data_IF_734532093146
#
_entry.id   IF_734532093146
#
_cell.length_a   1.000
_cell.length_b   1.000
_cell.length_c   1.000
_cell.angle_alpha   90.00
_cell.angle_beta   90.00
_cell.angle_gamma   90.00
#
_symmetry.space_group_name_H-M   'P 1'
#
loop_
_entity.id
_entity.type
_entity.pdbx_description
1 polymer ?
#
# COMPACT_ATOMS: atom_id res chain seq x y z
N UNK A 1 31.77 -49.56 3.51
CA UNK A 1 32.96 -48.48 2.99
C UNK A 1 32.21 -47.99 1.84
N UNK A 2 32.82 -46.21 2.25
CA UNK A 2 32.82 -45.73 1.28
C UNK A 2 31.97 -45.12 -0.04
N UNK A 3 31.06 -44.31 0.27
CA UNK A 3 31.11 -42.58 -0.51
C UNK A 3 31.50 -42.96 -1.85
N UNK A 4 30.52 -42.15 -2.44
CA UNK A 4 31.18 -40.81 -3.80
C UNK A 4 29.74 -39.99 -3.36
N UNK A 5 29.65 -39.01 -3.58
CA UNK A 5 28.60 -37.76 -3.76
C UNK A 5 28.63 -37.72 -5.24
N UNK A 6 27.52 -37.41 -5.88
CA UNK A 6 27.33 -36.54 -7.08
C UNK A 6 26.68 -35.49 -7.27
N UNK A 7 26.80 -34.22 -7.75
CA UNK A 7 26.30 -33.36 -7.90
C UNK A 7 25.08 -33.01 -8.91
N UNK A 8 24.32 -32.60 -8.33
CA UNK A 8 23.27 -32.61 -9.71
C UNK A 8 22.58 -30.83 -9.28
N UNK A 9 23.43 -30.33 -10.43
CA UNK A 9 22.70 -29.00 -10.82
C UNK A 9 22.34 -28.93 -10.90
N UNK A 10 20.82 -28.43 -10.54
CA UNK A 10 19.72 -27.87 -10.85
C UNK A 10 19.56 -26.57 -11.08
N UNK A 11 18.73 -26.60 -11.99
CA UNK A 11 18.76 -25.05 -12.63
C UNK A 11 17.26 -24.55 -11.78
N UNK A 12 17.65 -23.53 -10.63
CA UNK A 12 16.72 -23.12 -10.06
C UNK A 12 16.63 -21.58 -10.55
N UNK A 13 16.06 -21.76 -11.23
CA UNK A 13 14.79 -20.17 -11.83
C UNK A 13 13.89 -19.56 -10.89
N UNK A 14 15.09 -18.83 -10.36
CA UNK A 14 14.56 -17.41 -9.14
C UNK A 14 13.99 -16.90 -9.78
N UNK A 15 12.24 -16.97 -9.97
CA UNK A 15 11.35 -16.09 -9.58
C UNK A 15 11.52 -15.15 -8.71
N UNK A 16 12.48 -14.29 -8.61
CA UNK A 16 12.24 -12.77 -8.22
C UNK A 16 11.09 -12.34 -8.04
N UNK A 17 10.07 -13.02 -7.75
CA UNK A 17 8.82 -12.23 -6.97
C UNK A 17 9.60 -11.15 -6.11
N UNK A 18 9.63 -9.67 -6.69
CA UNK A 18 9.63 -8.65 -5.53
C UNK A 18 8.68 -8.63 -4.89
N UNK A 19 8.24 -8.81 -4.01
CA UNK A 19 7.19 -8.44 -2.77
C UNK A 19 7.75 -7.61 -2.47
N UNK A 20 7.08 -6.29 -2.94
CA UNK A 20 6.99 -5.07 -1.95
C UNK A 20 6.39 -5.25 -0.90
N UNK A 21 6.77 -6.13 -0.13
CA UNK A 21 5.84 -6.19 1.25
C UNK A 21 6.79 -6.03 2.12
N UNK A 22 7.58 -4.49 2.08
CA UNK A 22 7.68 -3.49 3.07
C UNK A 22 6.34 -3.26 4.32
N UNK A 23 6.08 -3.99 5.33
CA UNK A 23 5.57 -3.71 6.21
C UNK A 23 5.30 -1.96 6.07
N UNK A 24 3.99 -1.61 5.32
CA UNK A 24 3.36 -0.33 6.05
C UNK A 24 3.84 -0.15 7.36
N UNK A 25 4.85 0.49 7.36
CA UNK A 25 4.77 1.38 9.34
C UNK A 25 3.56 2.29 8.82
N UNK A 26 2.60 1.53 10.14
CA UNK A 26 1.51 2.63 10.28
C UNK A 26 2.36 4.17 10.67
N UNK A 27 1.15 4.95 10.20
CA UNK A 27 1.57 6.54 10.73
C UNK A 27 1.82 6.84 12.24
N UNK A 28 2.61 7.55 12.77
CA UNK A 28 3.30 7.48 14.19
C UNK A 28 2.18 7.46 14.79
N UNK A 29 1.87 6.71 16.25
CA UNK A 29 0.29 6.95 16.55
C UNK A 29 1.00 7.55 18.11
N UNK A 30 0.01 8.34 18.60
CA UNK A 30 -0.07 8.88 19.62
C UNK A 30 0.69 8.89 20.35
N UNK A 31 1.28 9.69 21.23
CA UNK A 31 1.12 9.90 22.97
C UNK A 31 0.32 10.80 23.20
N UNK A 32 -0.76 10.75 24.25
CA UNK A 32 -1.42 11.33 24.33
C UNK A 32 -0.82 12.78 25.10
N UNK A 33 -0.54 14.13 24.93
CA UNK A 33 0.00 14.96 25.52
C UNK A 33 -0.78 15.44 26.96
N UNK A 34 0.59 15.59 27.90
CA UNK A 34 -0.52 16.27 29.29
C UNK A 34 -1.18 17.35 28.63
N UNK A 35 -2.55 17.43 29.62
CA UNK A 35 -3.51 18.58 29.67
C UNK A 35 -2.72 19.43 30.71
N UNK A 36 -2.64 20.84 30.51
CA UNK A 36 -2.00 21.66 31.33
C UNK A 36 -3.10 21.27 32.78
N UNK A 37 -2.75 21.30 34.20
CA UNK A 37 -2.79 20.47 35.39
C UNK A 37 -3.53 22.44 35.78
N UNK A 38 -4.76 22.70 35.65
CA UNK A 38 -5.15 23.73 36.66
C UNK A 38 -5.28 24.00 37.62
N UNK A 39 -4.05 23.90 38.20
CA UNK A 39 -3.34 24.21 39.96
C UNK A 39 -3.87 25.50 39.96
N UNK A 40 -4.41 25.93 41.43
CA UNK A 40 -4.75 27.10 42.10
C UNK A 40 -3.48 27.53 42.41
N UNK A 41 -2.95 28.67 41.26
CA UNK A 41 -1.71 29.67 41.51
C UNK A 41 -1.94 30.33 42.39
N UNK A 42 -0.90 30.93 43.65
CA UNK A 42 -1.07 31.87 44.14
C UNK A 42 -0.53 33.41 43.02
N UNK A 43 -1.82 34.02 43.01
CA UNK A 43 -1.88 34.73 41.57
C UNK A 43 -1.43 36.40 42.49
N UNK A 44 -0.09 36.89 41.58
CA UNK A 44 0.49 38.84 41.49
C UNK A 44 -1.13 39.52 42.19
N UNK A 45 -1.18 40.11 42.73
CA UNK A 45 -2.05 41.05 43.49
C UNK A 45 -2.02 42.12 42.50
N UNK A 46 -3.37 42.09 41.84
CA UNK A 46 -3.56 43.37 40.85
C UNK A 46 -3.06 43.27 38.72
N UNK A 47 -4.28 43.26 38.36
CA UNK A 47 -4.21 43.49 37.22
C UNK A 47 -3.07 43.84 36.51
N UNK A 48 -2.05 43.64 36.70
CA UNK A 48 -0.63 44.06 35.60
C UNK A 48 -0.40 42.92 34.88
N UNK A 49 0.26 42.86 34.09
CA UNK A 49 0.82 42.05 32.98
C UNK A 49 2.18 42.47 33.41
N UNK A 50 3.05 41.28 34.03
CA UNK A 50 4.03 40.74 34.83
C UNK A 50 4.79 40.43 33.44
N UNK A 51 5.72 40.66 33.16
CA UNK A 51 6.34 40.06 32.08
C UNK A 51 7.63 38.94 33.11
N UNK A 52 7.30 38.42 33.78
CA UNK A 52 8.32 37.59 35.00
C UNK A 52 8.01 36.26 34.24
N UNK A 53 9.07 35.97 35.56
CA UNK A 53 9.43 34.50 35.29
C UNK A 53 8.65 33.42 36.73
N UNK A 54 7.79 33.00 36.23
CA UNK A 54 7.15 32.33 37.71
C UNK A 54 7.29 30.45 37.67
N UNK A 55 7.97 30.21 38.64
CA UNK A 55 7.94 28.95 39.14
C UNK A 55 6.80 28.39 39.92
N UNK A 56 5.98 28.01 39.42
CA UNK A 56 4.76 27.07 39.78
C UNK A 56 4.97 25.83 40.93
N UNK A 57 4.35 25.44 41.56
CA UNK A 57 4.36 24.41 42.85
C UNK A 57 4.51 23.48 42.34
N UNK A 58 4.16 22.77 41.07
CA UNK A 58 4.31 21.44 40.47
C UNK A 58 5.61 21.22 40.14
N UNK A 59 6.32 22.06 40.24
CA UNK A 59 7.91 22.18 39.08
C UNK A 59 7.70 22.76 37.99
N UNK A 60 6.50 23.44 37.59
CA UNK A 60 6.73 23.70 36.07
C UNK A 60 6.93 24.91 36.00
N UNK A 61 7.71 25.83 34.90
CA UNK A 61 7.77 27.20 34.91
C UNK A 61 7.28 28.08 33.77
N UNK A 62 6.74 28.99 34.15
CA UNK A 62 6.26 30.09 32.94
C UNK A 62 6.84 31.17 33.11
N UNK A 63 7.07 31.43 31.62
CA UNK A 63 8.12 33.26 31.25
C UNK A 63 7.06 34.14 30.53
N UNK A 64 6.24 34.67 30.81
CA UNK A 64 4.75 35.90 30.17
C UNK A 64 5.17 36.63 30.83
N UNK A 65 3.52 37.56 30.21
CA UNK A 65 2.49 37.99 31.04
C UNK A 65 1.33 37.29 31.21
N UNK A 66 0.70 37.87 32.27
CA UNK A 66 -0.72 37.67 32.88
C UNK A 66 -1.43 38.91 32.77
N UNK A 67 -2.83 38.13 32.25
CA UNK A 67 -4.04 39.21 32.28
C UNK A 67 -5.29 38.66 33.06
N UNK A 68 -5.71 38.99 34.15
CA UNK A 68 -7.12 38.43 34.71
C UNK A 68 -6.71 37.59 35.37
N UNK A 69 -5.41 37.25 36.26
CA UNK A 69 -4.73 36.40 36.50
C UNK A 69 -4.95 34.72 35.89
N UNK A 70 -4.98 35.08 34.62
CA UNK A 70 -4.45 33.90 33.34
C UNK A 70 -3.44 34.51 32.31
N UNK A 71 -2.63 33.57 32.29
CA UNK A 71 -1.52 33.87 31.13
C UNK A 71 -1.96 34.41 30.30
N UNK A 72 -0.95 35.45 29.32
CA UNK A 72 -1.72 35.83 28.25
C UNK A 72 -1.00 36.59 27.11
N UNK A 73 -0.67 37.19 25.57
CA UNK A 73 0.62 37.11 25.15
C UNK A 73 1.17 36.39 24.97
N UNK A 74 2.66 36.40 24.00
CA UNK A 74 3.93 36.09 24.28
C UNK A 74 4.42 35.01 25.76
N UNK A 75 4.63 33.75 25.23
CA UNK A 75 4.77 33.41 26.44
C UNK A 75 6.46 32.00 26.24
N UNK A 76 6.52 31.84 27.51
CA UNK A 76 7.20 30.53 27.37
C UNK A 76 6.67 29.05 28.64
N UNK A 77 6.23 28.24 28.76
CA UNK A 77 5.75 27.63 29.35
C UNK A 77 6.61 26.44 29.54
N UNK A 78 7.01 26.08 30.76
CA UNK A 78 8.73 24.71 30.57
C UNK A 78 7.74 23.58 31.71
N UNK A 79 7.54 22.31 31.27
CA UNK A 79 6.64 21.19 32.15
C UNK A 79 8.14 20.61 32.66
N UNK A 80 8.20 20.41 33.68
CA UNK A 80 8.97 19.46 34.99
C UNK A 80 9.25 18.48 34.22
N UNK A 81 8.09 17.27 33.61
CA UNK A 81 8.64 16.49 32.76
C UNK A 81 9.83 16.58 31.43
N UNK A 82 10.43 18.11 31.10
CA UNK A 82 10.85 18.50 29.73
C UNK A 82 10.47 19.22 28.81
N UNK A 83 8.97 18.80 28.90
CA UNK A 83 8.51 19.20 27.65
C UNK A 83 8.19 20.90 27.55
N UNK A 84 8.19 21.45 26.66
CA UNK A 84 8.13 23.10 26.26
C UNK A 84 7.40 23.78 25.47
N UNK A 85 6.49 24.69 25.95
CA UNK A 85 6.13 25.38 25.06
C UNK A 85 6.01 26.89 24.73
N UNK A 86 6.35 27.30 23.52
CA UNK A 86 6.93 28.92 23.57
C UNK A 86 5.79 29.28 22.57
N UNK A 87 5.01 30.15 22.75
CA UNK A 87 3.71 31.04 21.82
C UNK A 87 3.19 31.62 22.62
N UNK A 88 2.07 31.71 21.97
CA UNK A 88 0.82 32.90 22.48
C UNK A 88 -0.15 32.02 23.28
N UNK A 89 -0.62 32.67 24.57
CA UNK A 89 -1.21 32.59 25.62
C UNK A 89 -3.18 33.25 25.45
N UNK A 90 -3.92 32.39 25.43
CA UNK A 90 -5.20 33.43 25.63
C UNK A 90 -5.62 32.79 27.00
N UNK A 91 -6.16 33.39 27.57
CA UNK A 91 -7.47 32.92 28.88
C UNK A 91 -6.60 31.96 29.66
N UNK A 92 -5.32 31.48 29.99
CA UNK A 92 -4.37 30.27 30.43
C UNK A 92 -4.01 29.58 29.35
N UNK A 93 -4.57 29.38 28.31
CA UNK A 93 -4.51 27.98 27.24
C UNK A 93 -3.16 28.54 26.25
N UNK A 94 -2.69 27.93 25.40
CA UNK A 94 -1.98 27.88 24.21
C UNK A 94 -3.26 28.23 23.45
N UNK A 95 -3.36 29.40 22.64
CA UNK A 95 -4.26 29.63 21.37
C UNK A 95 -3.04 30.60 20.52
N UNK A 96 -3.41 30.85 18.97
CA UNK A 96 -2.53 31.38 18.08
C UNK A 96 -1.44 30.26 17.37
N UNK A 97 -0.42 31.19 17.48
CA UNK A 97 1.01 30.68 16.91
C UNK A 97 1.84 29.91 17.84
N UNK A 98 2.47 28.82 18.02
CA UNK A 98 3.15 28.25 18.93
C UNK A 98 4.49 27.49 18.17
N UNK A 99 4.81 26.86 19.07
CA UNK A 99 6.48 25.63 19.20
C UNK A 99 6.08 24.82 20.43
N UNK A 100 5.74 23.67 20.35
CA UNK A 100 5.63 22.70 21.32
C UNK A 100 6.82 21.92 21.36
N UNK A 101 7.37 21.46 21.82
CA UNK A 101 8.69 20.95 21.84
C UNK A 101 8.43 19.43 23.33
N UNK A 102 8.16 18.36 23.10
CA UNK A 102 8.44 17.06 23.95
C UNK A 102 9.57 17.05 24.34
N UNK A 103 9.81 16.18 25.39
CA UNK A 103 10.84 16.03 26.06
C UNK A 103 11.32 14.72 25.00
N UNK A 104 10.25 13.59 24.48
CA UNK A 104 10.82 12.65 23.56
C UNK A 104 11.47 12.97 21.86
N UNK A 105 11.82 14.57 21.83
CA UNK A 105 12.53 14.65 20.90
C UNK A 105 11.31 15.12 19.60
N UNK A 106 10.05 15.08 19.50
CA UNK A 106 9.06 15.07 19.27
C UNK A 106 8.44 17.19 19.12
N UNK A 107 8.55 17.63 17.46
CA UNK A 107 8.50 19.00 18.08
C UNK A 107 7.37 18.88 17.09
N UNK A 108 6.03 20.10 17.76
CA UNK A 108 5.04 20.38 16.60
C UNK A 108 5.41 22.45 16.74
N UNK A 109 5.14 22.63 15.34
CA UNK A 109 5.24 24.17 14.92
C UNK A 109 3.92 24.74 14.46
N UNK A 110 2.86 25.74 14.81
CA UNK A 110 1.67 25.72 14.30
C UNK A 110 0.81 26.81 15.16
N UNK A 111 -0.78 26.37 14.51
CA UNK A 111 -1.78 26.72 15.08
C UNK A 111 -2.23 26.11 16.67
N UNK A 112 -2.85 27.03 17.57
CA UNK A 112 -3.28 25.81 18.89
C UNK A 112 -4.58 26.93 18.77
N UNK A 113 -5.56 26.37 19.21
CA UNK A 113 -6.62 26.53 20.15
C UNK A 113 -7.42 26.01 21.25
N UNK A 114 -7.27 26.84 22.13
CA UNK A 114 -7.80 25.96 23.43
C UNK A 114 -6.62 25.06 23.99
N UNK A 115 -5.61 25.14 23.99
CA UNK A 115 -4.49 23.94 24.25
C UNK A 115 -4.27 23.21 23.39
N UNK A 116 -5.01 23.09 22.31
CA UNK A 116 -4.86 21.93 21.26
C UNK A 116 -4.22 22.37 20.20
N UNK A 117 -3.76 21.30 19.26
CA UNK A 117 -3.43 21.73 17.91
C UNK A 117 -4.25 21.49 16.99
N UNK A 118 -3.92 22.91 15.86
CA UNK A 118 -5.21 23.19 15.29
C UNK A 118 -4.76 23.88 13.94
N UNK A 119 -5.62 24.17 13.02
CA UNK A 119 -5.40 25.06 12.09
C UNK A 119 -3.79 24.43 11.29
N UNK A 120 -3.07 25.01 10.57
CA UNK A 120 -2.14 24.29 9.57
C UNK A 120 -0.85 24.29 10.85
N UNK A 121 -0.35 23.61 10.32
CA UNK A 121 1.18 22.74 10.98
C UNK A 121 1.87 22.11 10.81
N UNK A 122 3.16 21.89 11.48
CA UNK A 122 4.06 20.93 10.92
C UNK A 122 4.14 20.26 12.34
N UNK A 123 4.77 18.70 12.30
CA UNK A 123 5.17 17.97 12.80
C UNK A 123 5.77 17.17 12.85
N UNK A 124 7.36 17.34 13.85
CA UNK A 124 8.42 16.23 13.70
C UNK A 124 8.61 15.21 14.50
N UNK A 125 8.62 14.08 14.45
CA UNK A 125 8.95 13.02 15.18
C UNK A 125 10.47 12.79 15.25
N UNK A 126 10.48 11.91 16.47
CA UNK A 126 12.11 11.75 17.07
C UNK A 126 12.88 10.36 15.81
N UNK A 127 12.18 9.81 15.20
CA UNK A 127 12.37 9.35 13.85
C UNK A 127 13.23 9.68 12.79
N UNK A 128 12.31 11.30 12.56
CA UNK A 128 13.01 12.20 11.28
C UNK A 128 11.50 12.05 10.13
N UNK A 129 10.55 11.40 10.99
CA UNK A 129 9.16 11.52 10.21
C UNK A 129 8.61 12.92 10.19
N UNK A 130 8.15 13.65 8.51
CA UNK A 130 7.62 14.94 9.22
C UNK A 130 6.11 14.91 9.09
N UNK A 131 5.18 15.47 9.49
CA UNK A 131 4.09 15.95 8.56
C UNK A 131 3.91 17.93 8.55
N UNK A 132 3.52 17.79 7.78
CA UNK A 132 2.74 19.60 7.33
C UNK A 132 1.54 19.22 6.82
N UNK A 133 0.45 20.12 6.94
CA UNK A 133 -0.99 19.81 6.73
C UNK A 133 -2.06 20.61 8.28
N UNK A 134 -3.02 20.02 7.93
CA UNK A 134 -3.97 20.22 9.18
C UNK A 134 -4.08 19.93 9.97
N UNK A 135 -4.25 20.01 11.13
CA UNK A 135 -4.99 19.60 13.04
C UNK A 135 -6.33 19.91 13.31
N UNK A 136 -7.43 19.43 13.73
CA UNK A 136 -8.46 19.42 14.51
C UNK A 136 -8.43 18.78 16.05
N UNK A 137 -8.13 19.58 17.31
CA UNK A 137 -8.26 19.14 18.52
C UNK A 137 -7.24 17.93 18.78
N UNK A 138 -5.47 18.22 18.12
CA UNK A 138 -4.37 17.32 18.50
C UNK A 138 -4.53 16.60 17.89
N UNK A 139 -5.55 16.37 16.43
CA UNK A 139 -5.82 15.02 15.40
C UNK A 139 -5.29 15.10 14.47
N UNK A 140 -3.92 14.96 13.43
CA UNK A 140 -4.09 15.51 12.12
C UNK A 140 -5.25 14.96 11.25
N UNK A 141 -6.17 15.60 10.46
CA UNK A 141 -6.90 15.68 9.91
C UNK A 141 -7.36 16.87 8.70
N UNK A 142 -7.88 16.49 7.69
CA UNK A 142 -7.87 17.17 6.62
C UNK A 142 -6.73 16.89 5.32
N UNK A 143 -6.07 18.03 4.57
CA UNK A 143 -5.14 17.77 3.71
C UNK A 143 -3.53 18.00 4.78
N UNK A 144 -2.82 16.98 3.98
CA UNK A 144 -1.47 17.04 4.43
C UNK A 144 -0.17 16.42 3.95
N UNK A 145 1.13 16.69 3.95
CA UNK A 145 1.94 15.84 3.48
C UNK A 145 2.48 14.89 4.71
N UNK A 146 2.99 13.94 4.20
CA UNK A 146 3.46 13.25 5.67
C UNK A 146 4.94 12.93 4.89
N UNK A 147 5.98 13.00 5.18
CA UNK A 147 7.72 12.71 4.22
C UNK A 147 8.24 11.40 5.78
N UNK A 148 8.18 10.26 5.38
CA UNK A 148 8.57 9.62 6.41
C UNK A 148 10.37 9.86 6.02
N UNK A 149 10.82 9.08 7.68
CA UNK A 149 12.61 8.83 7.44
C UNK A 149 13.02 8.12 6.44
N UNK A 150 12.60 7.09 5.73
CA UNK A 150 12.58 6.16 4.95
C UNK A 150 12.70 6.79 3.28
N UNK A 151 12.41 8.10 2.69
CA UNK A 151 12.18 8.97 2.07
C UNK A 151 10.97 8.57 1.13
N UNK A 152 9.74 7.92 2.01
CA UNK A 152 8.55 8.03 1.14
C UNK A 152 8.40 9.04 1.68
N UNK A 153 6.79 9.72 0.58
CA UNK A 153 6.45 10.68 0.65
C UNK A 153 5.03 10.40 0.23
N UNK A 154 3.89 10.49 1.37
CA UNK A 154 2.25 10.61 0.99
C UNK A 154 1.32 12.20 0.95
N UNK A 155 1.15 12.47 0.30
CA UNK A 155 0.05 14.00 0.16
C UNK A 155 -1.15 13.03 -0.20
N UNK A 156 -2.16 13.93 0.70
CA UNK A 156 -3.53 13.63 0.84
C UNK A 156 -4.35 13.69 1.87
N UNK A 157 -5.38 12.93 1.79
CA UNK A 157 -6.35 13.51 3.09
C UNK A 157 -6.22 12.41 4.47
N UNK A 158 -6.33 13.23 5.55
CA UNK A 158 -6.02 12.18 6.92
C UNK A 158 -7.47 12.23 7.51
N UNK A 159 -7.88 11.21 8.31
CA UNK A 159 -8.53 11.20 9.29
C UNK A 159 -8.19 10.53 10.58
N UNK A 160 -8.10 11.54 11.44
CA UNK A 160 -7.88 10.85 12.95
C UNK A 160 -6.29 10.46 13.38
N UNK A 161 -5.31 11.38 12.64
CA UNK A 161 -3.98 10.53 12.32
C UNK A 161 -3.48 9.51 11.26
N UNK A 162 -4.70 8.96 10.38
CA UNK A 162 -4.48 8.03 9.94
C UNK A 162 -4.51 8.49 7.70
N UNK A 163 -4.07 8.03 7.26
CA UNK A 163 -4.10 8.31 6.11
C UNK A 163 -5.43 7.63 5.31
N UNK A 164 -6.55 8.30 4.66
CA UNK A 164 -7.56 8.36 4.20
C UNK A 164 -8.15 8.83 3.46
N UNK A 165 -9.29 8.38 2.51
CA UNK A 165 -10.01 9.01 1.37
C UNK A 165 -8.81 8.89 0.01
N UNK A 166 -8.76 9.66 -1.04
CA UNK A 166 -7.56 9.71 -2.00
C UNK A 166 -6.29 10.58 -1.68
N UNK A 167 -5.05 9.75 -2.08
CA UNK A 167 -4.07 10.20 -1.84
C UNK A 167 -3.12 9.55 -2.82
N UNK A 168 -1.95 10.36 -2.75
CA UNK A 168 -0.54 10.03 -3.46
C UNK A 168 0.94 9.53 -2.71
N UNK A 169 1.13 8.29 -3.06
CA UNK A 169 2.67 7.56 -2.16
C UNK A 169 3.55 8.00 -2.82
N UNK A 170 4.39 8.18 -2.77
CA UNK A 170 5.91 8.12 -3.73
C UNK A 170 6.87 7.14 -2.37
N UNK A 171 7.09 6.13 -3.02
CA UNK A 171 8.66 5.10 -2.86
C UNK A 171 9.65 5.55 -3.15
N UNK A 172 11.02 5.64 -2.32
CA UNK A 172 11.84 5.33 -2.49
C UNK A 172 12.64 5.04 -3.56
N UNK A 173 12.28 3.76 -4.11
CA UNK A 173 12.26 3.09 -5.22
C UNK A 173 11.88 3.79 -6.77
N UNK A 174 11.01 5.10 -6.92
CA UNK A 174 10.70 5.21 -7.49
C UNK A 174 9.66 5.35 -8.09
N UNK A 175 8.91 4.08 -7.38
CA UNK A 175 7.24 3.42 -7.62
C UNK A 175 6.23 4.54 -7.08
N UNK A 176 5.00 4.73 -7.34
CA UNK A 176 4.22 5.62 -7.24
C UNK A 176 3.00 4.80 -6.98
N UNK A 177 1.89 5.14 -6.24
CA UNK A 177 0.79 5.10 -6.04
C UNK A 177 0.00 5.95 -5.95
N UNK A 178 -1.13 6.09 -6.38
CA UNK A 178 -2.45 7.06 -6.81
C UNK A 178 -3.57 6.54 -6.50
N UNK A 179 -4.13 6.49 -5.49
CA UNK A 179 -5.96 6.45 -4.86
C UNK A 179 -6.23 6.48 -4.02
N UNK A 180 -7.20 5.37 -3.43
CA UNK A 180 -7.91 5.60 -2.25
C UNK A 180 -6.71 4.95 -0.62
N UNK A 181 -7.13 5.65 0.31
CA UNK A 181 -6.41 4.51 1.56
C UNK A 181 -7.89 4.52 2.32
N UNK A 182 -7.86 3.52 3.44
CA UNK A 182 -8.77 3.72 4.24
C UNK A 182 -7.71 2.95 5.70
N UNK A 183 -7.53 3.70 6.82
CA UNK A 183 -7.23 3.40 7.99
C UNK A 183 -5.45 3.48 7.60
N UNK A 184 -4.78 3.64 6.65
CA UNK A 184 -2.93 3.80 6.64
C UNK A 184 -3.09 2.72 5.33
N UNK A 185 -3.90 1.91 4.45
CA UNK A 185 -3.79 0.98 3.86
C UNK A 185 -4.39 1.28 2.30
N UNK A 186 -3.36 0.54 1.45
CA UNK A 186 -4.39 1.33 -0.16
C UNK A 186 -5.82 0.49 -0.25
N UNK A 187 -6.78 1.24 -0.84
CA UNK A 187 -8.16 0.71 -0.55
C UNK A 187 -9.02 1.22 -1.67
N UNK A 188 -10.02 0.35 -2.29
CA UNK A 188 -10.62 1.06 -3.49
C UNK A 188 -10.13 1.10 -4.48
N UNK A 189 -9.90 1.97 -5.51
CA UNK A 189 -9.31 1.90 -6.88
C UNK A 189 -8.04 3.07 -6.88
N UNK A 190 -7.25 2.36 -7.71
CA UNK A 190 -5.78 3.12 -7.54
C UNK A 190 -4.87 2.09 -8.54
N UNK A 191 -3.82 3.20 -8.93
CA UNK A 191 -2.90 3.07 -10.07
C UNK A 191 -1.57 2.91 -9.32
N UNK A 192 -0.98 2.00 -9.57
CA UNK A 192 0.67 1.98 -9.19
C UNK A 192 1.58 2.00 -10.02
N UNK A 193 2.31 2.77 -10.10
CA UNK A 193 3.55 3.06 -11.57
C UNK A 193 4.80 2.60 -10.66
N UNK A 194 5.36 1.33 -11.34
CA UNK A 194 6.51 0.84 -10.71
C UNK A 194 7.81 1.18 -11.41
N UNK A 195 8.47 1.24 -10.43
CA UNK A 195 10.38 2.14 -11.03
C UNK A 195 10.46 1.67 -12.68
N UNK A 196 9.93 -0.06 -13.25
CA UNK A 196 10.76 -0.61 -14.19
C UNK A 196 9.64 -0.05 -15.21
N UNK A 197 8.76 0.98 -15.26
CA UNK A 197 7.37 1.18 -15.84
C UNK A 197 6.30 0.13 -15.90
N UNK A 198 6.33 -0.98 -15.28
CA UNK A 198 5.18 -1.65 -14.78
C UNK A 198 4.11 -0.93 -14.22
N UNK A 199 2.90 -0.80 -14.91
CA UNK A 199 1.60 -0.20 -14.33
C UNK A 199 0.60 -0.93 -14.01
N UNK A 200 -0.38 -0.77 -12.72
CA UNK A 200 -1.15 -1.71 -12.53
C UNK A 200 -2.49 -0.40 -11.96
N UNK A 201 -3.76 -0.51 -12.66
CA UNK A 201 -4.81 -0.31 -12.59
C UNK A 201 -6.00 -1.13 -11.77
N UNK A 202 -6.47 -0.82 -10.82
CA UNK A 202 -7.55 -1.44 -10.22
C UNK A 202 -7.50 -1.13 -8.93
N UNK A 203 -8.85 -2.68 -8.44
CA UNK A 203 -9.06 -2.59 -6.95
C UNK A 203 -7.59 -3.09 -6.21
N UNK A 204 -7.88 -2.48 -4.93
CA UNK A 204 -7.02 -2.51 -4.17
C UNK A 204 -7.72 -3.22 -2.62
N UNK A 205 -7.53 -3.85 -1.52
CA UNK A 205 -7.98 -4.21 -0.46
C UNK A 205 -6.44 -4.40 0.85
N UNK A 206 -6.56 -3.21 1.62
CA UNK A 206 -5.49 -4.03 3.04
C UNK A 206 -4.20 -3.60 2.18
N UNK A 207 -3.99 -3.09 1.34
CA UNK A 207 -2.38 -2.51 0.73
C UNK A 207 -2.09 -3.83 -0.78
N UNK A 208 -2.69 -4.62 -0.93
CA UNK A 208 -2.87 -5.53 -2.00
C UNK A 208 -3.87 -5.36 -3.01
N UNK A 209 -3.38 -6.19 -4.22
CA UNK A 209 -3.82 -5.81 -5.31
C UNK A 209 -5.55 -7.23 -5.20
N UNK A 210 -6.62 -6.51 -5.67
CA UNK A 210 -7.27 -7.62 -5.12
C UNK A 210 -8.52 -7.14 -5.88
N UNK A 211 -9.80 -8.36 -6.16
CA UNK A 211 -10.97 -7.86 -7.20
C UNK A 211 -10.67 -7.70 -8.90
N UNK A 212 -10.91 -6.72 -9.66
CA UNK A 212 -10.49 -6.47 -10.80
C UNK A 212 -9.49 -5.74 -11.05
N UNK A 213 -8.08 -5.57 -12.13
CA UNK A 213 -7.49 -4.76 -12.67
C UNK A 213 -6.44 -4.93 -14.22
N UNK A 214 -6.05 -4.18 -14.25
CA UNK A 214 -5.54 -4.01 -15.64
C UNK A 214 -3.70 -4.23 -15.25
N UNK A 215 -3.47 -5.35 -15.20
CA UNK A 215 -1.66 -4.89 -15.47
C UNK A 215 -0.65 -4.82 -16.58
N UNK A 216 -0.59 -3.71 -17.16
CA UNK A 216 0.86 -3.31 -18.37
C UNK A 216 2.31 -3.56 -17.47
N UNK A 217 2.62 -4.65 -17.99
CA UNK A 217 4.32 -4.97 -17.55
C UNK A 217 5.27 -4.36 -18.34
N UNK A 218 6.22 -3.98 -17.91
CA UNK A 218 7.44 -3.33 -18.72
C UNK A 218 7.88 -3.90 -19.61
N UNK A 219 7.74 -5.43 -20.54
CA UNK A 219 7.93 -5.55 -21.98
C UNK A 219 6.34 -5.72 -22.63
N UNK A 220 5.95 -4.72 -21.99
CA UNK A 220 4.83 -4.85 -22.98
C UNK A 220 3.50 -5.59 -23.21
N UNK A 221 3.86 -6.58 -22.22
CA UNK A 221 2.32 -7.30 -22.07
C UNK A 221 1.34 -7.09 -20.82
N UNK A 222 0.29 -7.27 -21.10
CA UNK A 222 -1.11 -6.44 -21.02
C UNK A 222 -1.92 -7.69 -19.99
N UNK A 223 -2.17 -7.82 -18.88
CA UNK A 223 -3.12 -8.54 -18.06
C UNK A 223 -4.17 -7.84 -17.73
N UNK A 224 -5.73 -8.27 -18.41
CA UNK A 224 -6.79 -7.89 -17.65
C UNK A 224 -7.93 -8.77 -17.26
N UNK A 225 -8.01 -8.73 -15.72
CA UNK A 225 -8.97 -9.76 -14.93
C UNK A 225 -8.81 -9.72 -13.60
N UNK A 226 -8.93 -10.87 -12.60
CA UNK A 226 -9.19 -10.95 -11.16
C UNK A 226 -7.87 -11.16 -10.71
N UNK A 227 -7.82 -10.68 -9.52
CA UNK A 227 -6.43 -10.63 -8.31
C UNK A 227 -6.98 -10.55 -7.26
N UNK A 228 -6.05 -11.65 -6.03
CA UNK A 228 -6.44 -12.18 -5.06
C UNK A 228 -5.16 -12.49 -4.21
N UNK A 229 -4.78 -11.36 -2.89
CA UNK A 229 -3.81 -11.66 -2.37
C UNK A 229 -1.89 -11.12 -3.78
N UNK A 230 -2.39 -10.11 -4.30
CA UNK A 230 -1.35 -9.32 -5.39
C UNK A 230 -1.07 -10.28 -6.53
N UNK A 231 -1.68 -11.50 -6.37
CA UNK A 231 -1.63 -12.56 -7.53
C UNK A 231 -2.62 -12.18 -8.78
N UNK A 232 -2.72 -12.43 -9.86
CA UNK A 232 -3.17 -12.53 -10.95
C UNK A 232 -3.95 -13.82 -10.67
N UNK A 233 -5.36 -13.93 -10.31
CA UNK A 233 -6.51 -15.28 -10.21
C UNK A 233 -7.40 -15.52 -10.95
N UNK A 234 -8.35 -16.55 -10.59
CA UNK A 234 -9.50 -16.30 -11.66
C UNK A 234 -9.68 -16.10 -12.94
N UNK A 235 -10.49 -15.38 -13.66
CA UNK A 235 -10.52 -15.72 -14.84
C UNK A 235 -9.94 -14.09 -15.83
N UNK A 236 -9.43 -14.01 -16.45
CA UNK A 236 -8.84 -12.84 -16.96
C UNK A 236 -8.44 -13.26 -18.70
N UNK A 237 -7.68 -12.14 -19.15
CA UNK A 237 -6.82 -11.78 -20.43
C UNK A 237 -5.60 -11.74 -20.88
N UNK A 238 -4.45 -12.38 -21.42
CA UNK A 238 -3.46 -11.69 -21.46
C UNK A 238 -3.65 -11.53 -22.55
N UNK A 239 -2.58 -10.83 -23.32
CA UNK A 239 -1.82 -10.21 -24.41
C UNK A 239 -0.91 -9.79 -24.10
N UNK A 240 0.11 -10.63 -25.49
CA UNK A 240 1.26 -10.51 -25.01
C UNK A 240 1.85 -9.56 -26.08
N UNK A 241 2.84 -8.79 -25.80
CA UNK A 241 3.42 -8.07 -26.43
C UNK A 241 3.52 -8.06 -28.53
N UNK A 242 3.89 -9.64 -28.34
CA UNK A 242 3.70 -10.66 -29.86
C UNK A 242 2.15 -9.91 -30.63
N UNK A 243 1.24 -9.90 -29.98
CA UNK A 243 0.00 -9.99 -30.21
C UNK A 243 -0.73 -10.87 -29.97
N UNK A 244 -0.34 -12.13 -29.72
CA UNK A 244 -0.90 -13.11 -28.80
C UNK A 244 -1.93 -13.20 -27.94
N UNK A 245 -2.89 -13.64 -27.80
CA UNK A 245 -4.05 -13.37 -26.79
C UNK A 245 -4.25 -14.51 -26.07
N UNK A 246 -4.60 -14.61 -24.81
CA UNK A 246 -4.86 -15.52 -24.14
C UNK A 246 -6.60 -15.38 -23.46
N UNK A 247 -7.51 -16.03 -23.35
CA UNK A 247 -8.12 -15.96 -22.70
C UNK A 247 -8.86 -16.90 -21.99
N UNK A 248 -8.78 -17.18 -20.69
CA UNK A 248 -9.31 -18.23 -19.56
C UNK A 248 -8.67 -17.98 -18.16
N UNK A 249 -8.11 -19.19 -17.50
CA UNK A 249 -7.92 -19.62 -15.92
C UNK A 249 -7.00 -18.70 -15.80
N UNK A 250 -6.69 -18.53 -14.70
CA UNK A 250 -5.07 -18.09 -14.43
C UNK A 250 -5.24 -18.20 -12.82
N UNK A 251 -3.96 -19.37 -12.45
CA UNK A 251 -4.09 -19.55 -10.71
C UNK A 251 -2.80 -19.40 -10.10
N UNK A 252 -2.52 -18.21 -9.18
CA UNK A 252 -1.49 -18.03 -8.64
C UNK A 252 -0.35 -17.32 -9.36
N UNK A 253 -0.94 -16.38 -10.64
CA UNK A 253 -0.02 -16.30 -11.44
C UNK A 253 0.67 -17.03 -13.24
N UNK A 254 -0.24 -18.25 -13.13
CA UNK A 254 -0.20 -19.01 -14.37
C UNK A 254 -1.05 -18.99 -15.02
N UNK A 255 -1.15 -19.29 -15.98
CA UNK A 255 -2.39 -19.61 -17.21
C UNK A 255 -2.41 -21.13 -17.00
N UNK A 256 -3.94 -21.51 -16.59
CA UNK A 256 -3.70 -22.93 -16.25
C UNK A 256 -5.67 -23.36 -17.00
N UNK A 257 -6.12 -24.73 -16.85
CA UNK A 257 -7.43 -24.65 -17.34
C UNK A 257 -7.93 -24.56 -18.80
N UNK A 258 -8.79 -25.00 -18.79
CA UNK A 258 -9.54 -24.80 -19.78
C UNK A 258 -9.62 -22.94 -20.42
N UNK A 259 -8.87 -22.96 -21.84
CA UNK A 259 -8.77 -21.24 -22.12
C UNK A 259 -8.44 -21.35 -23.95
N UNK A 260 -8.89 -20.38 -24.15
CA UNK A 260 -8.67 -19.93 -25.88
C UNK A 260 -7.25 -19.66 -25.59
N UNK A 261 -6.21 -19.65 -26.57
CA UNK A 261 -4.83 -18.80 -26.92
C UNK A 261 -5.09 -18.54 -28.43
N UNK A 262 -5.46 -17.51 -28.98
CA UNK A 262 -5.36 -16.84 -30.50
C UNK A 262 -3.97 -16.34 -31.03
N UNK A 263 -3.47 -16.90 -31.58
CA UNK A 263 -1.89 -16.63 -32.18
C UNK A 263 -1.74 -15.97 -33.77
N UNK A 264 -0.69 -15.58 -34.17
CA UNK A 264 -0.51 -15.38 -35.78
C UNK A 264 -0.45 -16.77 -36.32
N UNK A 265 -0.57 -18.09 -36.28
CA UNK A 265 -0.45 -19.21 -36.88
C UNK A 265 -2.10 -20.13 -36.53
N UNK A 266 -2.58 -19.49 -35.89
CA UNK A 266 -3.94 -19.87 -35.57
C UNK A 266 -4.70 -19.66 -34.00
N UNK A 267 -5.98 -20.53 -34.10
CA UNK A 267 -6.38 -20.84 -32.09
C UNK A 267 -6.46 -21.73 -31.76
N UNK A 268 -6.19 -21.78 -30.61
CA UNK A 268 -6.30 -23.14 -29.72
C UNK A 268 -7.37 -23.25 -28.44
N UNK A 269 -7.89 -23.73 -28.67
CA UNK A 269 -8.82 -24.13 -27.38
C UNK A 269 -8.79 -25.08 -27.04
N UNK A 270 -8.67 -25.03 -25.75
CA UNK A 270 -8.21 -26.31 -24.86
C UNK A 270 -7.59 -26.39 -23.46
N UNK A 271 -6.68 -26.91 -23.24
CA UNK A 271 -6.66 -27.37 -21.31
C UNK A 271 -4.73 -26.74 -21.35
N UNK A 272 -4.94 -25.79 -20.41
CA UNK A 272 -3.03 -25.15 -20.21
C UNK A 272 -2.92 -25.93 -19.04
N UNK A 273 -1.76 -26.36 -19.07
CA UNK A 273 -0.49 -25.75 -17.75
C UNK A 273 0.41 -24.88 -17.76
N UNK A 274 0.36 -24.47 -16.68
CA UNK A 274 1.62 -23.25 -16.38
C UNK A 274 2.13 -22.75 -17.78
N UNK A 275 0.92 -22.00 -18.78
CA UNK A 275 0.69 -21.79 -19.96
C UNK A 275 0.92 -21.94 -21.30
N UNK A 276 1.03 -23.58 -20.96
CA UNK A 276 1.50 -24.33 -22.35
C UNK A 276 0.31 -25.32 -22.44
N UNK A 277 0.24 -25.13 -23.65
CA UNK A 277 -0.95 -26.52 -23.81
C UNK A 277 -0.63 -28.10 -23.52
N UNK A 278 -1.91 -28.51 -23.07
CA UNK A 278 -1.75 -29.63 -22.58
C UNK A 278 -3.06 -30.00 -22.13
N UNK A 279 -2.93 -31.27 -22.34
CA UNK A 279 -4.44 -32.00 -22.30
C UNK A 279 -5.34 -32.37 -23.53
N UNK A 280 -6.73 -32.34 -23.54
CA UNK A 280 -7.79 -32.31 -24.65
C UNK A 280 -7.43 -30.77 -25.34
N UNK A 281 -7.32 -30.95 -26.65
CA UNK A 281 -7.83 -29.52 -27.04
C UNK A 281 -7.65 -29.45 -28.61
N UNK A 282 -8.21 -28.46 -28.96
CA UNK A 282 -8.04 -28.08 -30.83
C UNK A 282 -7.85 -26.90 -31.10
N UNK A 283 -6.75 -27.34 -31.94
CA UNK A 283 -6.25 -26.29 -32.77
C UNK A 283 -6.97 -25.86 -34.58
N UNK A 284 -6.88 -24.73 -34.37
CA UNK A 284 -7.75 -24.42 -35.98
C UNK A 284 -6.40 -23.72 -36.19
N UNK A 285 -6.01 -23.44 -37.33
CA UNK A 285 -4.51 -22.79 -38.54
C UNK A 285 -5.77 -21.94 -39.04
N UNK A 286 -4.48 -20.76 -39.41
CA UNK A 286 -5.32 -19.37 -40.15
C UNK A 286 -5.46 -20.15 -41.58
N UNK A 287 -5.28 -20.95 -42.11
CA UNK A 287 -5.34 -22.19 -43.40
C UNK A 287 -6.00 -23.21 -43.44
N UNK A 288 -7.17 -23.26 -42.59
CA UNK A 288 -8.36 -23.65 -42.13
C UNK A 288 -7.98 -25.51 -41.46
N UNK A 289 -6.56 -25.58 -41.21
CA UNK A 289 -5.94 -26.67 -41.09
C UNK A 289 -6.73 -26.93 -39.49
N UNK A 290 -7.04 -28.47 -39.01
CA UNK A 290 -8.02 -29.02 -37.61
C UNK A 290 -7.16 -29.63 -37.23
N UNK A 291 -6.70 -29.38 -35.58
CA UNK A 291 -6.00 -30.89 -35.10
C UNK A 291 -6.63 -31.01 -33.45
N UNK A 292 -7.65 -31.69 -33.35
CA UNK A 292 -8.15 -31.83 -32.32
C UNK A 292 -7.16 -33.45 -31.36
N UNK A 293 -7.89 -33.26 -30.32
CA UNK A 293 -7.00 -34.20 -29.79
C UNK A 293 -5.84 -34.10 -28.76
N UNK A 294 -4.87 -34.81 -27.91
CA UNK A 294 -4.19 -35.01 -27.06
C UNK A 294 -3.02 -33.77 -27.31
N UNK A 295 -2.50 -32.97 -26.47
CA UNK A 295 -1.40 -32.01 -26.20
C UNK A 295 -0.77 -32.25 -24.84
N UNK A 296 0.78 -32.23 -25.31
CA UNK A 296 1.56 -32.35 -24.14
C UNK A 296 2.99 -31.87 -24.47
N UNK A 297 3.38 -30.98 -22.90
CA UNK A 297 4.32 -30.04 -23.06
C UNK A 297 4.33 -29.26 -24.14
N UNK A 298 2.82 -28.01 -24.71
CA UNK A 298 2.72 -27.23 -25.88
C UNK A 298 2.82 -28.06 -27.39
N UNK A 299 2.97 -29.93 -27.69
CA UNK A 299 3.26 -30.06 -28.89
C UNK A 299 1.56 -31.20 -29.24
N UNK A 300 1.40 -31.23 -30.04
CA UNK A 300 0.55 -32.33 -30.40
C UNK A 300 0.33 -33.61 -30.63
N UNK A 301 0.33 -34.42 -29.52
CA UNK A 301 0.76 -35.88 -29.02
C UNK A 301 0.13 -36.53 -29.95
N UNK A 302 -1.19 -36.91 -30.39
CA UNK A 302 -2.35 -37.82 -30.62
C UNK A 302 -3.31 -37.31 -30.60
N UNK A 303 -4.37 -37.63 -32.36
CA UNK A 303 -5.49 -37.23 -32.47
C UNK A 303 -6.86 -38.28 -31.56
N UNK A 304 -7.91 -36.84 -31.64
CA UNK A 304 -8.65 -38.04 -30.79
C UNK A 304 -10.12 -37.70 -31.92
N UNK A 305 -11.47 -38.42 -32.08
CA UNK A 305 -12.42 -37.95 -32.54
C UNK A 305 -13.05 -36.80 -32.00
N UNK A 306 -13.21 -36.07 -32.60
CA UNK A 306 -14.30 -34.84 -32.79
C UNK A 306 -15.59 -35.12 -32.01
N UNK A 307 -16.34 -34.75 -30.77
CA UNK A 307 -17.68 -34.70 -30.85
C UNK A 307 -18.26 -34.33 -31.37
N UNK A 308 -19.52 -35.10 -31.39
CA UNK A 308 -20.37 -34.60 -32.39
C UNK A 308 -21.73 -33.36 -32.04
N UNK A 309 -21.57 -33.30 -30.60
CA UNK A 309 -21.99 -32.08 -30.16
C UNK A 309 -21.09 -31.18 -28.65
N UNK A 310 -20.91 -30.24 -28.65
CA UNK A 310 -20.10 -29.48 -27.62
C UNK A 310 -20.71 -30.32 -25.42
N UNK A 311 -22.01 -30.67 -25.82
CA UNK A 311 -22.08 -31.40 -24.59
C UNK A 311 -21.48 -33.17 -24.46
N UNK A 312 -20.46 -33.52 -25.40
CA UNK A 312 -20.10 -34.69 -25.20
C UNK A 312 -18.81 -34.77 -25.45
N UNK A 313 -18.23 -33.03 -25.12
CA UNK A 313 -16.62 -33.20 -24.58
C UNK A 313 -16.69 -33.84 -23.40
N UNK A 314 -15.25 -34.61 -22.86
CA UNK A 314 -14.91 -35.33 -21.34
C UNK A 314 -14.61 -34.45 -20.62
N UNK A 315 -15.54 -34.23 -19.61
CA UNK A 315 -15.78 -33.22 -18.43
C UNK A 315 -14.23 -33.99 -17.64
N UNK A 316 -13.22 -34.83 -17.55
CA UNK A 316 -12.20 -34.81 -16.98
C UNK A 316 -11.04 -35.98 -17.88
N UNK A 317 -10.22 -35.64 -17.99
CA UNK A 317 -9.26 -37.14 -18.58
C UNK A 317 -9.77 -38.11 -17.79
N UNK A 318 -9.88 -39.66 -18.23
CA UNK A 318 -9.45 -40.69 -17.86
C UNK A 318 -8.08 -41.04 -17.03
N UNK A 319 -8.46 -41.26 -16.09
CA UNK A 319 -6.79 -41.57 -15.46
C UNK A 319 -5.97 -42.78 -15.78
N UNK A 320 -6.16 -43.19 -17.05
CA UNK A 320 -5.67 -44.21 -18.04
C UNK A 320 -5.06 -43.54 -18.86
N UNK A 321 -5.18 -42.40 -19.04
CA UNK A 321 -4.90 -41.41 -20.29
C UNK A 321 -3.78 -40.67 -19.33
N UNK A 322 -3.51 -40.17 -18.21
CA UNK A 322 -2.66 -39.94 -17.40
C UNK A 322 -1.74 -40.41 -17.30
N UNK A 323 -1.68 -41.93 -16.86
CA UNK A 323 -1.11 -43.09 -16.78
C UNK A 323 0.52 -43.30 -18.18
N UNK A 324 -0.25 -43.31 -19.29
CA UNK A 324 0.20 -42.91 -20.88
C UNK A 324 1.28 -41.63 -20.99
N UNK A 325 0.84 -40.91 -20.14
CA UNK A 325 1.81 -39.43 -20.41
C UNK A 325 2.75 -39.65 -19.26
N UNK A 326 2.94 -40.40 -18.23
CA UNK A 326 4.22 -40.58 -17.81
C UNK A 326 4.80 -41.88 -17.57
N UNK A 327 4.64 -42.53 -18.88
CA UNK A 327 5.86 -43.99 -19.18
C UNK A 327 6.64 -43.13 -20.56
N UNK A 328 6.49 -42.16 -20.93
CA UNK A 328 7.41 -41.52 -21.84
C UNK A 328 8.61 -40.66 -21.55
#
# INVERSE_FOLDING_TARGET
MKKLLSVLCGFLCLLLAVSCGSAEKKAPVKKERPKPVETAEEEPKDGITDNGIHNLPNGDRYIGGFKDHKKFGEGEYIYANGDRYKGTFENGSYNGSGELTLKDGTVYTGEFKNGLRHGQGTLVFPNGDRYEGSFVNDKIEGEGVLRFADEREYSGTFVKNARHGHGVMIFPSGAKYEGDFNGDKRSGKGVMTYRNGTVYEGDFLDGKREGTGKLTKANGDVYEGEFAEDNMEGTGKYTYKNGDVYEGRVKAGKLTGKAKKTTKSGVYEGEFKDGIFEGIGKFTGRDGSLRYGMWHAGKFAKPLQMPENDEDEPEEIDEEVEKLLDEE
#
